data_IF_256271712161
#
_entry.id   IF_256271712161
#
_cell.length_a   1.000
_cell.length_b   1.000
_cell.length_c   1.000
_cell.angle_alpha   90.00
_cell.angle_beta   90.00
_cell.angle_gamma   90.00
#
_symmetry.space_group_name_H-M   'P 1'
#
loop_
_entity.id
_entity.type
_entity.pdbx_description
1 polymer ?
#
# COMPACT_ATOMS: atom_id res chain seq x y z
N UNK A 1 19.29 -7.02 -18.33
CA UNK A 1 19.03 -8.46 -17.38
C UNK A 1 17.77 -8.59 -16.96
N UNK A 2 16.88 -8.46 -17.22
CA UNK A 2 15.15 -8.35 -16.44
C UNK A 2 14.94 -9.61 -16.21
N UNK A 3 14.80 -10.34 -14.82
CA UNK A 3 14.25 -11.15 -14.09
C UNK A 3 12.83 -10.19 -13.71
N UNK A 4 12.23 -10.27 -14.91
CA UNK A 4 10.44 -10.35 -14.13
C UNK A 4 10.26 -11.63 -13.54
N UNK A 5 10.05 -11.48 -11.96
CA UNK A 5 9.19 -12.59 -11.47
C UNK A 5 8.15 -12.92 -12.71
N UNK A 6 7.83 -14.04 -12.82
CA UNK A 6 6.77 -14.73 -13.48
C UNK A 6 5.75 -15.21 -12.42
N UNK A 7 4.84 -14.47 -12.73
CA UNK A 7 3.41 -14.51 -12.12
C UNK A 7 2.52 -15.07 -12.50
N UNK A 8 2.18 -16.74 -12.32
CA UNK A 8 1.68 -17.43 -12.52
C UNK A 8 0.17 -17.45 -11.27
N UNK A 9 -0.92 -17.73 -11.59
CA UNK A 9 -2.19 -17.66 -11.05
C UNK A 9 -2.55 -19.60 -11.75
N UNK A 10 -2.82 -20.69 -11.35
CA UNK A 10 -3.81 -21.56 -11.80
C UNK A 10 -4.99 -21.56 -11.41
N UNK A 11 -6.09 -21.54 -12.28
CA UNK A 11 -7.24 -21.37 -12.25
C UNK A 11 -7.62 -22.86 -12.81
N UNK A 12 -8.21 -23.60 -12.47
CA UNK A 12 -8.98 -25.10 -13.13
C UNK A 12 -8.05 -26.01 -13.69
N UNK A 13 -6.74 -26.05 -13.54
CA UNK A 13 -5.40 -26.78 -14.19
C UNK A 13 -4.98 -26.24 -15.56
N UNK A 14 -5.54 -24.38 -15.74
CA UNK A 14 -4.93 -23.71 -16.50
C UNK A 14 -3.75 -22.62 -15.69
N UNK A 15 -2.75 -22.35 -16.51
CA UNK A 15 -1.79 -21.63 -16.01
C UNK A 15 -2.10 -20.60 -16.38
N UNK A 16 -2.60 -19.23 -16.32
CA UNK A 16 -2.62 -18.04 -16.64
C UNK A 16 -1.15 -17.16 -16.49
N UNK A 17 -0.69 -16.59 -17.55
CA UNK A 17 0.17 -15.44 -17.73
C UNK A 17 0.05 -14.89 -17.05
N UNK A 18 -0.21 -14.02 -16.03
CA UNK A 18 -0.53 -12.42 -15.77
C UNK A 18 0.21 -11.49 -16.14
N UNK A 19 -0.12 -10.86 -16.90
CA UNK A 19 0.43 -9.53 -17.13
C UNK A 19 0.10 -8.48 -15.86
N UNK A 20 0.95 -8.41 -14.63
CA UNK A 20 0.51 -7.75 -13.51
C UNK A 20 0.05 -6.60 -13.59
N UNK A 21 0.10 -5.74 -14.84
CA UNK A 21 -0.45 -4.26 -14.70
C UNK A 21 -1.96 -4.27 -14.77
N UNK A 22 -2.54 -5.59 -15.12
CA UNK A 22 -4.03 -5.55 -15.86
C UNK A 22 -4.97 -5.42 -14.49
N UNK A 23 -4.55 -5.72 -13.39
CA UNK A 23 -5.09 -5.81 -12.34
C UNK A 23 -4.92 -4.99 -10.93
N UNK A 24 -3.85 -4.21 -11.40
CA UNK A 24 -3.71 -3.14 -10.34
C UNK A 24 -5.00 -2.18 -10.17
N UNK A 25 -5.00 -1.72 -8.52
CA UNK A 25 -6.08 -0.94 -8.08
C UNK A 25 -5.04 0.43 -7.94
N UNK A 26 -5.83 1.04 -8.26
CA UNK A 26 -5.44 3.01 -7.97
C UNK A 26 -5.64 2.85 -6.35
N UNK A 27 -4.49 3.53 -5.68
CA UNK A 27 -4.72 3.85 -3.99
C UNK A 27 -6.01 4.66 -3.52
N UNK A 28 -6.17 5.37 -4.27
CA UNK A 28 -7.41 6.24 -3.89
C UNK A 28 -8.85 5.20 -4.28
N UNK A 29 -9.19 4.02 -4.69
CA UNK A 29 -10.07 2.95 -4.84
C UNK A 29 -9.66 2.07 -3.86
N UNK A 30 -8.76 1.92 -3.04
CA UNK A 30 -8.59 0.93 -1.64
C UNK A 30 -9.65 1.35 -0.56
N UNK A 31 -10.21 0.29 0.02
CA UNK A 31 -11.30 0.51 1.15
C UNK A 31 -10.91 0.29 2.40
N UNK A 32 -10.73 -0.11 3.67
CA UNK A 32 -10.49 -0.69 4.77
C UNK A 32 -11.22 -2.10 4.57
N UNK A 33 -10.65 -3.14 4.70
CA UNK A 33 -10.95 -4.40 5.16
C UNK A 33 -9.66 -5.25 5.47
N UNK A 34 -10.01 -6.11 6.48
CA UNK A 34 -8.74 -6.89 7.21
C UNK A 34 -8.48 -8.19 5.99
N UNK A 35 -9.09 -8.43 4.80
CA UNK A 35 -9.29 -9.79 4.77
C UNK A 35 -9.06 -9.48 3.15
N UNK A 36 -8.55 -8.05 2.46
CA UNK A 36 -7.90 -7.34 1.21
C UNK A 36 -7.23 -8.10 0.21
N UNK A 37 -7.15 -8.39 -0.42
CA UNK A 37 -5.82 -8.54 -1.91
C UNK A 37 -5.80 -7.38 -2.55
N UNK A 38 -5.68 -6.38 -2.51
CA UNK A 38 -5.12 -5.09 -2.92
C UNK A 38 -3.77 -5.29 -3.91
N UNK A 39 -3.68 -5.11 -5.08
CA UNK A 39 -2.80 -5.52 -6.09
C UNK A 39 -2.91 -3.94 -6.43
N UNK A 40 -1.39 -3.42 -6.39
CA UNK A 40 -1.04 -1.96 -6.37
C UNK A 40 0.50 -1.59 -6.62
N UNK A 41 0.75 -0.71 -7.48
CA UNK A 41 1.92 -0.25 -7.81
C UNK A 41 2.00 0.94 -7.49
N UNK A 42 3.06 1.77 -6.67
CA UNK A 42 3.03 3.24 -5.84
C UNK A 42 4.71 3.35 -5.68
N UNK A 43 4.88 4.78 -5.57
CA UNK A 43 6.32 5.30 -5.40
C UNK A 43 6.07 5.43 -4.00
N UNK A 44 7.65 5.43 -3.37
CA UNK A 44 7.81 5.64 -1.63
C UNK A 44 8.42 7.10 -1.93
N UNK A 45 7.73 7.76 -0.66
CA UNK A 45 7.58 9.08 -1.15
C UNK A 45 8.72 9.78 -0.04
N UNK A 46 8.06 9.17 1.43
CA UNK A 46 9.30 9.22 2.50
C UNK A 46 9.38 8.02 3.25
N UNK A 47 10.17 7.57 4.02
CA UNK A 47 10.57 6.51 5.09
C UNK A 47 10.54 7.18 6.76
N UNK A 48 9.68 6.69 7.64
CA UNK A 48 9.96 6.79 9.14
C UNK A 48 11.13 5.72 9.62
N UNK A 49 11.60 6.16 10.64
CA UNK A 49 12.39 5.39 11.38
C UNK A 49 11.60 3.82 11.88
N UNK A 50 13.23 3.31 12.06
CA UNK A 50 13.22 1.82 12.21
C UNK A 50 12.52 1.95 13.81
N UNK A 51 11.18 0.69 14.27
CA UNK A 51 11.23 0.46 15.38
C UNK A 51 10.66 -0.96 15.51
N UNK A 52 10.89 -0.99 17.08
CA UNK A 52 10.73 -2.65 17.16
C UNK A 52 9.12 -3.07 18.35
N UNK A 53 8.35 -3.66 17.20
CA UNK A 53 7.19 -4.38 17.66
C UNK A 53 7.58 -5.60 18.16
N UNK A 54 7.48 -5.49 19.74
CA UNK A 54 8.29 -6.96 20.45
C UNK A 54 9.67 -7.66 19.59
N UNK A 55 9.35 -8.67 18.91
CA UNK A 55 10.30 -9.25 18.31
C UNK A 55 10.20 -8.73 16.08
N UNK A 56 9.44 -8.27 16.20
CA UNK A 56 9.31 -7.24 14.89
C UNK A 56 9.77 -6.14 14.31
N UNK A 57 10.59 -5.77 13.49
CA UNK A 57 11.36 -4.83 12.78
C UNK A 57 10.31 -4.55 11.98
N UNK A 58 9.89 -2.87 12.68
CA UNK A 58 8.92 -2.00 11.53
C UNK A 58 9.27 -0.96 11.04
N UNK A 59 9.09 -0.69 10.05
CA UNK A 59 8.97 1.15 10.27
C UNK A 59 7.41 1.23 8.75
N UNK A 60 7.19 3.20 9.10
CA UNK A 60 6.06 3.55 8.70
C UNK A 60 6.61 4.37 7.18
N UNK A 61 6.23 4.28 5.96
CA UNK A 61 6.63 5.22 4.59
C UNK A 61 5.24 5.83 4.43
N UNK A 62 5.57 6.72 3.68
CA UNK A 62 4.46 7.32 2.98
C UNK A 62 4.70 6.79 1.50
N UNK A 63 3.76 6.81 0.71
CA UNK A 63 3.77 5.93 -0.27
C UNK A 63 2.57 6.57 -1.59
N UNK A 64 2.75 6.83 -2.76
CA UNK A 64 1.92 7.13 -3.57
C UNK A 64 1.49 6.76 -4.93
N UNK A 65 0.38 6.78 -5.78
CA UNK A 65 0.27 7.22 -7.22
C UNK A 65 -0.21 8.31 -7.29
N UNK A 66 -0.58 8.59 -9.00
CA UNK A 66 -0.81 9.59 -9.23
C UNK A 66 -2.12 10.12 -8.77
N UNK A 67 -3.39 8.97 -7.92
CA UNK A 67 -4.28 8.83 -7.45
C UNK A 67 -4.55 9.47 -6.23
N UNK A 68 -3.23 9.25 -5.22
CA UNK A 68 -3.40 9.40 -3.75
C UNK A 68 -2.41 8.93 -3.63
N UNK A 69 -2.05 8.91 -1.99
CA UNK A 69 -1.24 8.82 -0.82
C UNK A 69 -1.36 7.64 -0.26
N UNK A 70 -0.90 6.93 0.53
CA UNK A 70 -1.58 6.45 1.63
C UNK A 70 -0.43 5.64 2.67
N UNK A 71 -0.50 5.95 3.81
CA UNK A 71 0.53 5.05 4.73
C UNK A 71 0.88 3.67 4.58
N UNK A 72 2.29 3.05 4.51
CA UNK A 72 2.36 1.91 4.29
C UNK A 72 3.35 1.25 5.18
N UNK A 73 3.13 0.36 6.16
CA UNK A 73 3.53 -0.46 6.94
C UNK A 73 4.99 -1.34 6.27
N UNK A 74 5.91 -1.10 6.74
CA UNK A 74 6.92 -2.02 6.00
C UNK A 74 7.48 -3.13 6.95
N UNK A 75 7.91 -4.42 6.88
CA UNK A 75 8.43 -5.39 7.79
C UNK A 75 9.64 -6.28 7.85
N UNK A 76 10.52 -6.49 8.67
CA UNK A 76 11.54 -7.07 8.69
C UNK A 76 12.78 -6.26 7.80
N UNK A 77 13.54 -7.31 6.86
CA UNK A 77 14.78 -6.73 5.82
C UNK A 77 13.83 -5.94 4.91
N UNK A 78 12.62 -5.15 4.79
CA UNK A 78 11.92 -4.15 4.15
C UNK A 78 12.24 -3.14 4.38
N UNK A 79 12.16 -2.77 5.82
CA UNK A 79 12.47 -1.42 6.24
C UNK A 79 14.19 -0.83 5.84
N UNK A 80 15.24 -2.02 5.46
CA UNK A 80 16.46 -1.77 5.04
C UNK A 80 16.74 -1.73 3.38
N UNK A 81 15.56 -2.49 3.14
CA UNK A 81 16.01 -3.09 1.20
C UNK A 81 15.12 -1.16 0.69
N UNK A 82 14.23 -1.15 0.95
CA UNK A 82 13.34 -0.37 0.44
C UNK A 82 13.75 1.21 0.66
N UNK A 83 13.86 2.17 -0.51
CA UNK A 83 14.01 3.94 -0.07
C UNK A 83 13.56 4.75 -0.82
N UNK A 84 13.37 5.74 -0.31
CA UNK A 84 12.24 6.80 -1.07
C UNK A 84 12.94 7.20 -2.34
N UNK A 85 11.77 7.25 -3.62
CA UNK A 85 12.15 6.81 -5.03
C UNK A 85 11.75 5.86 -5.11
N UNK A 86 11.67 4.54 -4.67
CA UNK A 86 11.66 3.42 -5.47
C UNK A 86 10.12 3.46 -5.59
N UNK A 87 9.50 2.37 -6.67
CA UNK A 87 8.72 2.06 -7.52
C UNK A 87 8.32 0.62 -7.03
N UNK A 88 7.01 0.28 -6.11
CA UNK A 88 7.47 -1.04 -5.60
C UNK A 88 5.90 -0.99 -5.98
N UNK A 89 5.87 -2.71 -6.35
CA UNK A 89 4.75 -3.23 -6.54
C UNK A 89 4.18 -4.16 -5.51
N UNK A 90 3.25 -4.56 -5.03
CA UNK A 90 2.38 -4.42 -3.77
C UNK A 90 1.51 -5.87 -4.00
N UNK A 91 1.61 -7.02 -3.88
CA UNK A 91 0.40 -8.31 -4.17
C UNK A 91 0.00 -8.44 -3.36
N UNK A 92 -1.14 -9.30 -2.91
CA UNK A 92 -2.09 -9.23 -1.65
C UNK A 92 -1.89 -8.71 -0.54
N UNK A 93 -1.94 -7.27 -0.65
CA UNK A 93 -1.82 -5.99 0.47
C UNK A 93 -2.96 -5.90 1.25
N UNK A 94 -3.38 -5.51 2.23
CA UNK A 94 -4.10 -5.19 3.12
C UNK A 94 -4.01 -3.81 3.46
N UNK A 95 -5.34 -3.30 3.21
CA UNK A 95 -5.56 -2.21 3.89
C UNK A 95 -6.31 -1.93 5.41
N UNK A 96 -5.79 -1.92 6.31
CA UNK A 96 -6.99 -2.13 7.95
C UNK A 96 -6.26 -0.92 8.79
N UNK A 97 -6.69 -0.68 9.72
CA UNK A 97 -6.63 -0.76 11.57
C UNK A 97 -5.19 -1.42 11.99
N UNK A 98 -4.21 -0.72 12.11
CA UNK A 98 -2.97 -1.46 12.92
C UNK A 98 -2.82 -0.43 14.11
N UNK A 99 -3.39 -0.77 14.97
CA UNK A 99 -3.91 -0.02 16.54
C UNK A 99 -4.31 1.00 16.07
N UNK A 100 -4.06 2.43 16.41
CA UNK A 100 -4.91 3.30 15.87
C UNK A 100 -4.71 4.03 14.35
N UNK A 101 -3.76 3.64 13.68
CA UNK A 101 -3.38 3.95 12.29
C UNK A 101 -4.08 3.01 11.48
N UNK A 102 -4.80 3.52 10.07
CA UNK A 102 -5.04 3.21 9.03
C UNK A 102 -3.80 2.82 7.78
N UNK A 103 -3.52 1.84 7.89
CA UNK A 103 -2.32 1.29 7.15
C UNK A 103 -2.58 0.51 5.72
N UNK A 104 -1.87 0.46 4.69
CA UNK A 104 -1.41 -0.11 3.74
C UNK A 104 -0.30 -1.67 4.27
N UNK A 105 -0.33 -2.55 3.48
CA UNK A 105 1.07 -3.23 4.09
C UNK A 105 0.54 -4.88 3.16
N UNK A 106 1.87 -5.53 3.40
CA UNK A 106 1.85 -6.66 2.61
C UNK A 106 0.49 -7.84 3.67
N UNK A 107 -0.38 -8.38 3.14
CA UNK A 107 -0.65 -9.99 3.76
C UNK A 107 0.27 -10.81 3.93
N UNK A 108 -0.60 -11.74 4.71
CA UNK A 108 0.50 -13.14 4.72
C UNK A 108 0.65 -13.72 3.97
N UNK A 109 0.34 -14.13 3.07
CA UNK A 109 0.54 -14.36 1.56
C UNK A 109 1.05 -13.14 0.23
N UNK A 110 1.09 -11.79 1.12
CA UNK A 110 1.00 -10.45 0.24
C UNK A 110 2.78 -10.24 -0.11
N UNK A 111 3.53 -9.70 -0.74
CA UNK A 111 4.48 -9.18 -1.08
C UNK A 111 4.92 -7.73 -1.35
N UNK A 112 5.94 -7.21 -1.37
CA UNK A 112 6.36 -6.07 -1.43
C UNK A 112 7.47 -6.55 -2.68
N UNK A 113 7.50 -5.82 -3.92
CA UNK A 113 8.46 -6.32 -4.76
C UNK A 113 8.96 -4.56 -5.53
N UNK A 114 10.58 -4.16 -5.37
CA UNK A 114 11.17 -3.09 -5.87
C UNK A 114 11.12 -3.87 -7.78
N UNK A 115 10.08 -3.00 -8.50
CA UNK A 115 10.05 -3.15 -10.02
C UNK A 115 10.72 -1.37 -10.96
N UNK A 116 11.15 -0.93 -10.16
CA UNK A 116 11.73 0.32 -10.67
C UNK A 116 12.02 1.78 -9.53
N UNK A 117 12.24 2.70 -10.10
CA UNK A 117 12.79 3.96 -9.36
C UNK A 117 12.46 5.21 -10.37
N UNK A 118 11.99 6.18 -9.66
CA UNK A 118 11.84 7.60 -9.76
C UNK A 118 10.90 7.91 -11.11
N UNK A 119 10.72 7.42 -11.86
CA UNK A 119 9.79 7.47 -12.83
C UNK A 119 8.41 6.98 -12.80
N UNK A 120 7.81 7.97 -11.99
CA UNK A 120 6.04 7.26 -11.56
C UNK A 120 5.62 8.73 -11.28
N UNK A 121 4.49 8.89 -11.82
CA UNK A 121 3.57 10.13 -11.25
C UNK A 121 3.26 9.92 -10.19
N UNK A 122 3.11 11.03 -9.54
CA UNK A 122 2.06 10.66 -8.28
C UNK A 122 1.39 12.39 -7.92
N UNK A 123 0.43 11.89 -6.57
CA UNK A 123 -0.06 13.06 -5.70
C UNK A 123 0.17 12.43 -4.45
N UNK A 124 0.48 13.57 -3.24
CA UNK A 124 0.21 13.57 -2.28
C UNK A 124 -0.60 13.48 -1.19
N UNK A 125 -2.33 14.02 -2.20
CA UNK A 125 -3.61 14.24 -1.41
C UNK A 125 -4.75 13.47 -2.21
N UNK A 126 -5.45 13.11 -2.10
CA UNK A 126 -5.73 13.05 -0.85
C UNK A 126 -4.97 11.74 -0.08
N UNK A 127 -4.70 11.80 1.13
CA UNK A 127 -3.77 10.67 1.94
C UNK A 127 -5.12 9.89 2.45
N UNK A 128 -5.00 8.49 2.19
CA UNK A 128 -6.36 7.08 2.32
C UNK A 128 -6.50 7.16 3.75
N UNK A 129 -5.07 7.28 4.71
CA UNK A 129 -4.61 7.05 5.55
C UNK A 129 -4.94 7.83 6.84
N UNK A 130 -5.76 9.22 6.26
CA UNK A 130 -6.02 10.53 6.66
C UNK A 130 -7.60 10.49 6.61
N UNK A 131 -8.27 9.74 6.13
CA UNK A 131 -9.60 9.99 6.21
C UNK A 131 -10.42 8.47 7.35
N UNK A 132 -11.36 9.48 7.74
CA UNK A 132 -12.63 9.10 8.29
C UNK A 132 -13.05 7.53 7.51
N UNK A 133 -13.02 6.45 7.89
CA UNK A 133 -13.97 5.59 7.40
C UNK A 133 -15.13 4.79 8.58
N UNK A 134 -16.36 5.06 8.34
CA UNK A 134 -17.07 4.16 8.51
C UNK A 134 -17.56 3.16 7.74
N UNK A 135 -18.86 2.04 8.82
CA UNK A 135 -19.55 0.92 8.15
C UNK A 135 -20.34 1.55 7.01
N UNK A 136 -20.81 0.63 6.08
CA UNK A 136 -21.64 1.27 5.58
C UNK A 136 -23.51 1.21 6.05
N UNK A 137 -24.25 2.16 5.84
CA UNK A 137 -25.19 1.73 6.81
C UNK A 137 -26.31 0.73 6.25
N UNK A 138 -26.16 0.62 4.60
CA UNK A 138 -26.34 -0.99 3.90
C UNK A 138 -25.99 -2.24 3.95
N UNK A 139 -24.70 -2.14 4.20
CA UNK A 139 -23.86 -3.32 4.49
C UNK A 139 -22.82 -3.13 5.35
N UNK A 140 -22.77 -3.30 6.42
CA UNK A 140 -21.89 -3.22 7.59
C UNK A 140 -20.43 -4.01 7.45
N UNK A 141 -20.37 -4.61 6.19
CA UNK A 141 -19.13 -5.48 5.59
C UNK A 141 -18.08 -4.42 5.21
N UNK A 142 -18.61 -3.44 4.69
CA UNK A 142 -18.21 -2.38 3.60
C UNK A 142 -18.04 -0.53 4.38
N UNK A 143 -16.90 -0.03 4.22
CA UNK A 143 -16.80 1.23 4.77
C UNK A 143 -16.74 2.10 3.61
N UNK A 144 -17.56 2.89 3.94
CA UNK A 144 -17.63 4.74 3.12
C UNK A 144 -17.05 5.85 3.35
N UNK A 145 -15.81 6.44 3.17
CA UNK A 145 -15.53 7.62 3.18
C UNK A 145 -16.57 9.01 4.21
N UNK A 146 -16.57 9.25 5.20
CA UNK A 146 -17.12 10.16 6.06
C UNK A 146 -16.56 11.30 5.95
N UNK A 147 -15.32 11.35 6.23
CA UNK A 147 -14.78 12.71 6.41
C UNK A 147 -13.49 12.63 6.13
N UNK A 148 -12.05 13.86 5.60
CA UNK A 148 -10.70 13.86 5.86
C UNK A 148 -10.54 14.36 6.63
N UNK A 149 -9.70 13.74 7.58
CA UNK A 149 -9.38 14.60 8.74
C UNK A 149 -7.95 15.38 8.43
N UNK A 150 -7.10 14.77 7.13
CA UNK A 150 -5.92 15.64 6.81
C UNK A 150 -5.87 15.53 5.16
N UNK A 151 -5.61 16.55 4.40
CA UNK A 151 -5.42 16.39 3.42
C UNK A 151 -3.83 15.68 2.97
N UNK A 152 -3.04 15.81 4.34
CA UNK A 152 -1.75 15.21 3.54
C UNK A 152 -1.78 14.90 4.94
N UNK A 153 -0.41 13.78 4.90
CA UNK A 153 -0.11 12.87 6.08
C UNK A 153 0.23 13.80 7.38
N UNK A 154 0.01 13.41 8.13
CA UNK A 154 0.44 14.26 9.49
C UNK A 154 1.42 13.92 10.16
N UNK A 155 2.18 12.63 9.96
CA UNK A 155 3.27 11.80 9.92
C UNK A 155 4.86 12.70 9.28
N UNK A 156 4.40 12.30 8.15
CA UNK A 156 5.45 12.98 6.77
C UNK A 156 4.79 14.14 5.60
N UNK A 157 4.98 15.42 6.90
CA UNK A 157 4.51 16.32 6.34
C UNK A 157 5.02 17.02 5.05
N UNK A 158 4.35 17.91 3.84
CA UNK A 158 4.97 18.49 2.68
C UNK A 158 6.08 19.02 2.90
N UNK A 159 7.29 19.00 1.94
CA UNK A 159 8.71 20.14 2.45
C UNK A 159 8.35 20.88 1.77
N UNK A 160 7.86 22.04 1.99
CA UNK A 160 8.02 23.53 1.76
C UNK A 160 9.08 23.97 0.91
#
# INVERSE_FOLDING_TARGET
>A
MDSAAEFSLCKGGTVYKMEPEKYLQALKDIVPAAQNNINTKFILLDKGRVTLEGQHKTCLALVADETAAVHFQLWGDECDAFEPSDIILLANGIFSYNRNNLVLRAGKRGKAEKVGEFTMTFVETPNMSEIRWVPDSSDSKKYVQEAVISPYSRIFPPMH
#
